data_IF_686517384876
#
_entry.id   IF_686517384876
#
_cell.length_a   1.000
_cell.length_b   1.000
_cell.length_c   1.000
_cell.angle_alpha   90.00
_cell.angle_beta   90.00
_cell.angle_gamma   90.00
#
_symmetry.space_group_name_H-M   'P 1'
#
loop_
_entity.id
_entity.type
_entity.pdbx_description
1 polymer ?
#
# COMPACT_ATOMS: atom_id res chain seq x y z
N UNK A 1 12.50 -0.84 16.58
CA UNK A 1 12.28 0.64 15.71
C UNK A 1 11.12 1.18 15.41
N UNK A 2 10.89 2.57 16.10
CA UNK A 2 9.13 2.68 15.72
C UNK A 2 8.59 3.06 14.35
N UNK A 3 7.70 2.82 14.45
CA UNK A 3 6.98 2.81 12.64
C UNK A 3 7.23 4.05 12.23
N UNK A 4 6.83 5.00 13.00
CA UNK A 4 7.17 6.28 11.86
C UNK A 4 8.57 6.61 11.16
N UNK A 5 9.89 6.22 11.74
CA UNK A 5 11.07 6.30 11.15
C UNK A 5 11.13 5.33 10.54
N UNK A 6 10.58 4.38 10.24
CA UNK A 6 10.79 3.09 8.49
C UNK A 6 10.25 3.94 7.55
N UNK A 7 8.67 4.90 8.35
CA UNK A 7 8.20 5.52 7.17
C UNK A 7 9.13 6.39 6.27
N UNK A 8 10.21 7.22 7.24
CA UNK A 8 10.89 8.50 6.75
C UNK A 8 11.75 7.54 6.28
N UNK A 9 12.21 6.48 6.37
CA UNK A 9 13.33 5.57 5.44
C UNK A 9 13.13 5.39 4.37
N UNK A 10 11.54 4.72 4.08
CA UNK A 10 11.23 4.43 2.79
C UNK A 10 11.23 5.59 1.96
N UNK A 11 10.36 6.86 2.63
CA UNK A 11 10.18 7.84 1.66
C UNK A 11 11.68 8.61 1.43
N UNK A 12 12.56 8.70 2.72
CA UNK A 12 14.11 8.97 2.13
C UNK A 12 14.78 8.19 1.12
N UNK A 13 14.13 6.92 0.44
CA UNK A 13 14.64 6.29 -1.02
C UNK A 13 14.33 6.87 -1.80
N UNK A 14 13.67 7.50 -1.81
CA UNK A 14 12.80 8.36 -3.09
C UNK A 14 12.14 7.24 -4.03
N UNK A 15 11.27 6.47 -3.69
CA UNK A 15 10.89 5.49 -4.41
C UNK A 15 10.19 6.08 -5.94
N UNK A 16 10.73 5.47 -6.67
CA UNK A 16 10.12 5.81 -8.03
C UNK A 16 8.88 5.16 -8.72
N UNK A 17 7.76 6.01 -9.14
CA UNK A 17 6.68 5.70 -10.13
C UNK A 17 7.16 4.40 -11.23
N UNK A 18 7.03 3.68 -11.30
CA UNK A 18 7.40 2.69 -12.47
C UNK A 18 6.91 3.10 -13.60
N UNK A 19 6.07 3.93 -13.92
CA UNK A 19 5.34 4.67 -15.64
C UNK A 19 5.40 5.87 -15.47
N UNK A 20 5.47 6.85 -14.40
CA UNK A 20 5.31 8.10 -14.84
C UNK A 20 7.01 8.64 -14.49
N UNK A 21 7.73 7.74 -13.38
CA UNK A 21 9.23 8.49 -12.81
C UNK A 21 9.14 9.59 -12.16
N UNK A 22 8.17 9.60 -11.58
CA UNK A 22 8.15 10.89 -10.65
C UNK A 22 8.48 10.10 -8.96
N UNK A 23 8.56 10.82 -7.78
CA UNK A 23 9.20 9.83 -6.86
C UNK A 23 7.22 10.36 -6.16
N UNK A 24 7.65 8.68 -5.49
CA UNK A 24 6.47 8.08 -4.59
C UNK A 24 6.33 8.95 -2.96
N UNK A 25 5.04 9.44 -2.55
CA UNK A 25 5.51 9.54 -1.11
C UNK A 25 4.43 8.85 0.09
N UNK A 26 4.60 8.00 0.52
CA UNK A 26 3.84 7.37 1.38
C UNK A 26 3.50 8.29 2.41
N UNK A 27 1.76 8.28 2.39
CA UNK A 27 1.39 9.47 3.26
C UNK A 27 1.18 8.53 4.80
N UNK A 28 1.00 9.42 6.38
CA UNK A 28 0.81 8.88 7.83
C UNK A 28 -0.08 8.65 7.57
N UNK A 29 -1.23 9.67 7.35
CA UNK A 29 -2.73 9.35 7.36
C UNK A 29 -3.55 9.70 6.00
N UNK A 30 -4.65 9.01 5.92
CA UNK A 30 -5.60 8.83 4.75
C UNK A 30 -6.26 10.71 5.14
N UNK A 31 -5.57 11.60 4.08
CA UNK A 31 -5.82 12.83 3.75
C UNK A 31 -6.47 13.21 2.62
N UNK A 32 -7.81 13.15 2.76
CA UNK A 32 -8.51 13.92 1.40
C UNK A 32 -8.00 14.87 0.73
N UNK A 33 -7.56 15.68 1.15
CA UNK A 33 -6.60 16.60 0.36
C UNK A 33 -5.40 16.27 -0.62
N UNK A 34 -4.65 14.92 -0.08
CA UNK A 34 -3.46 14.34 -0.77
C UNK A 34 -4.06 13.54 -1.95
N UNK A 35 -5.45 12.89 -1.68
CA UNK A 35 -6.05 11.93 -2.84
C UNK A 35 -5.71 12.22 -4.40
N UNK A 36 -5.29 13.84 -5.03
CA UNK A 36 -5.20 14.08 -5.90
C UNK A 36 -3.69 14.07 -6.28
N UNK A 37 -2.64 14.20 -5.84
CA UNK A 37 -1.06 14.15 -5.70
C UNK A 37 -0.63 13.07 -6.78
N UNK A 38 -0.05 12.96 -8.18
CA UNK A 38 0.63 11.95 -8.47
C UNK A 38 1.70 11.40 -7.92
N UNK A 39 2.34 11.73 -6.91
CA UNK A 39 3.22 11.34 -5.97
C UNK A 39 2.47 10.55 -5.16
N UNK A 40 0.56 10.13 -4.56
CA UNK A 40 0.34 9.22 -4.18
C UNK A 40 0.64 8.05 -4.18
N UNK A 41 0.98 6.99 -3.74
CA UNK A 41 0.93 5.18 -4.39
C UNK A 41 -0.73 4.86 -4.11
N UNK A 42 -0.87 4.15 -5.01
CA UNK A 42 -2.15 3.36 -5.04
C UNK A 42 -1.53 1.80 -5.44
N UNK A 43 -2.18 0.66 -4.55
CA UNK A 43 -2.11 -0.52 -5.16
C UNK A 43 -3.06 -1.33 -6.06
N UNK A 44 -2.75 -1.67 -6.57
CA UNK A 44 -3.42 -2.60 -7.81
C UNK A 44 -3.75 -4.15 -7.48
N UNK A 45 -5.30 -4.34 -6.57
CA UNK A 45 -5.47 -5.35 -5.72
C UNK A 45 -5.56 -6.85 -6.49
N UNK A 46 -5.63 -6.83 -7.85
CA UNK A 46 -5.54 -8.13 -8.74
C UNK A 46 -3.92 -8.61 -8.71
N UNK A 47 -3.20 -7.65 -8.54
CA UNK A 47 -1.78 -8.07 -9.25
C UNK A 47 -0.78 -7.66 -7.71
N UNK A 48 -0.98 -6.62 -6.71
CA UNK A 48 -0.18 -6.23 -5.74
C UNK A 48 0.74 -4.80 -6.15
N UNK A 49 0.54 -4.29 -7.87
CA UNK A 49 1.55 -3.43 -7.88
C UNK A 49 1.28 -2.10 -7.57
N UNK A 50 2.03 -1.49 -6.91
CA UNK A 50 1.58 -0.38 -6.14
C UNK A 50 2.94 0.91 -7.68
N UNK A 51 1.84 1.69 -7.49
CA UNK A 51 2.40 3.09 -8.68
C UNK A 51 1.42 4.48 -8.17
N UNK A 52 1.92 5.36 -9.15
CA UNK A 52 0.88 6.36 -8.93
C UNK A 52 -0.53 6.60 -9.59
N UNK A 53 -1.29 7.34 -9.55
CA UNK A 53 -2.56 7.19 -10.27
C UNK A 53 -2.45 7.86 -11.53
N UNK A 54 -3.28 6.91 -12.03
CA UNK A 54 -3.41 6.86 -13.66
C UNK A 54 -4.44 6.50 -14.19
N UNK A 55 -5.13 7.70 -14.96
CA UNK A 55 -6.59 7.10 -15.78
C UNK A 55 -6.09 6.24 -16.91
N UNK A 56 -4.88 5.78 -17.75
CA UNK A 56 -5.24 4.69 -18.59
C UNK A 56 -5.31 3.27 -17.85
N UNK A 57 -6.18 2.11 -18.50
CA UNK A 57 -6.72 1.34 -18.31
C UNK A 57 -7.53 1.57 -16.99
N UNK A 58 -8.54 2.65 -17.23
CA UNK A 58 -9.65 2.59 -16.05
C UNK A 58 -10.78 2.59 -17.19
N UNK A 59 -11.74 1.57 -17.00
CA UNK A 59 -12.70 1.25 -17.78
C UNK A 59 -14.48 1.63 -16.95
N UNK A 60 -14.62 2.62 -17.55
CA UNK A 60 -15.65 3.14 -16.81
C UNK A 60 -17.20 3.01 -17.28
N UNK A 61 -17.07 1.99 -18.06
CA UNK A 61 -18.29 1.83 -19.21
C UNK A 61 -19.38 0.74 -18.70
N UNK A 62 -19.22 0.21 -17.82
CA UNK A 62 -20.18 -1.03 -16.84
C UNK A 62 -20.93 0.26 -15.81
N UNK A 63 -22.13 0.36 -15.19
CA UNK A 63 -22.77 1.08 -14.83
C UNK A 63 -22.87 1.14 -13.53
N UNK A 64 -21.84 0.19 -12.75
CA UNK A 64 -21.70 -0.02 -11.60
C UNK A 64 -20.59 -0.11 -10.88
N UNK A 65 -19.41 -0.77 -11.17
CA UNK A 65 -18.21 -1.39 -11.13
C UNK A 65 -16.79 -0.84 -11.75
N UNK A 66 -15.97 0.38 -11.87
CA UNK A 66 -15.12 1.01 -12.42
C UNK A 66 -14.05 -0.28 -12.55
N UNK A 67 -13.71 -1.00 -13.43
CA UNK A 67 -12.44 -1.52 -13.62
C UNK A 67 -11.38 -1.26 -14.17
N UNK A 68 -10.18 -1.57 -13.46
CA UNK A 68 -8.82 -1.19 -13.60
C UNK A 68 -7.63 -1.74 -14.47
N UNK A 69 -7.10 -1.56 -15.23
CA UNK A 69 -5.60 -2.36 -15.85
C UNK A 69 -4.10 -2.09 -15.33
N UNK A 70 -3.61 -2.72 -14.91
CA UNK A 70 -2.05 -2.31 -14.62
C UNK A 70 -1.56 -1.77 -15.54
N UNK A 71 -0.89 -0.98 -15.60
CA UNK A 71 0.18 -0.55 -16.37
C UNK A 71 1.53 -1.34 -16.72
N UNK A 72 1.63 -1.58 -15.62
CA UNK A 72 2.94 -2.96 -15.50
C UNK A 72 3.07 -4.26 -15.70
N UNK A 73 1.81 -4.87 -15.69
CA UNK A 73 1.80 -6.26 -15.70
C UNK A 73 0.43 -6.42 -16.95
N UNK A 74 -0.33 -5.66 -16.94
CA UNK A 74 -1.32 -5.84 -17.55
C UNK A 74 -2.75 -6.65 -17.17
N UNK A 75 -2.52 -6.72 -15.93
CA UNK A 75 -3.83 -7.58 -14.93
C UNK A 75 -4.82 -6.80 -14.61
N UNK A 76 -5.92 -6.97 -14.82
CA UNK A 76 -7.38 -6.07 -14.65
C UNK A 76 -7.38 -6.53 -12.85
N UNK A 77 -7.86 -5.49 -12.67
CA UNK A 77 -7.74 -5.18 -11.12
C UNK A 77 -8.99 -4.35 -10.83
N UNK A 78 -10.43 -5.04 -10.17
CA UNK A 78 -11.73 -4.71 -9.81
C UNK A 78 -11.39 -3.43 -9.07
N UNK A 79 -10.39 -2.90 -8.46
CA UNK A 79 -9.84 -2.23 -7.25
C UNK A 79 -8.56 -1.63 -6.99
N UNK A 80 -8.60 -0.86 -7.07
CA UNK A 80 -7.29 0.61 -6.59
C UNK A 80 -7.52 1.09 -5.86
N UNK A 81 -6.92 1.09 -4.58
CA UNK A 81 -7.20 1.68 -3.44
C UNK A 81 -5.84 2.21 -2.75
N UNK A 82 -5.49 3.38 -2.10
CA UNK A 82 -4.69 4.64 -2.05
C UNK A 82 -3.73 3.86 -0.90
N UNK A 83 -2.65 3.48 -1.19
CA UNK A 83 -1.54 3.41 0.19
C UNK A 83 -1.16 3.95 0.84
N UNK A 84 -1.93 3.65 2.51
CA UNK A 84 -1.21 4.82 3.25
C UNK A 84 -0.40 3.90 4.55
N UNK A 85 0.37 4.83 5.59
CA UNK A 85 0.88 4.01 6.77
C UNK A 85 -0.40 3.52 7.50
N UNK A 86 -0.48 2.96 7.83
CA UNK A 86 -1.49 2.35 9.01
C UNK A 86 -0.75 2.27 9.69
N UNK A 87 -1.35 2.52 11.51
CA UNK A 87 -0.89 1.75 12.42
C UNK A 87 -2.23 0.92 13.28
N UNK A 88 -1.99 -0.27 13.25
CA UNK A 88 -3.09 -0.75 14.05
C UNK A 88 -2.89 -0.76 15.62
N UNK A 89 -3.68 -0.98 16.01
CA UNK A 89 -3.03 -1.08 17.86
C UNK A 89 -3.20 -2.23 18.21
N UNK A 90 -3.95 -3.44 17.06
CA UNK A 90 -4.24 -4.63 17.91
C UNK A 90 -3.08 -5.78 17.55
N UNK A 91 -1.94 -5.37 16.78
CA UNK A 91 -0.91 -6.09 16.43
C UNK A 91 0.54 -5.09 16.64
N UNK A 92 0.55 -4.14 17.65
CA UNK A 92 2.02 -4.01 18.11
C UNK A 92 1.97 -4.02 19.72
N UNK A 93 2.40 -5.57 19.54
CA UNK A 93 2.82 -6.58 20.81
C UNK A 93 4.30 -6.01 21.30
N UNK A 94 5.30 -5.55 19.99
CA UNK A 94 6.15 -5.67 21.03
C UNK A 94 6.86 -3.75 19.87
N UNK A 95 8.04 -3.68 20.40
CA UNK A 95 8.62 -2.47 19.79
C UNK A 95 9.88 -2.79 18.80
N UNK A 96 9.85 -4.31 18.19
CA UNK A 96 10.80 -4.81 17.60
C UNK A 96 10.83 -4.07 16.47
N UNK A 97 11.84 -4.72 15.14
CA UNK A 97 12.24 -4.72 14.02
C UNK A 97 10.92 -4.46 12.75
N UNK A 98 10.68 -3.92 12.57
CA UNK A 98 9.26 -4.13 11.71
C UNK A 98 9.45 -4.88 10.18
N UNK A 99 9.89 -6.34 10.29
CA UNK A 99 10.99 -6.89 8.81
C UNK A 99 9.96 -8.10 8.19
N UNK A 100 8.80 -8.31 9.23
CA UNK A 100 7.95 -8.92 8.82
C UNK A 100 6.34 -8.92 7.91
N UNK A 101 5.46 -9.91 7.06
CA UNK A 101 4.44 -8.88 6.33
C UNK A 101 3.37 -9.95 6.25
N UNK A 102 2.36 -10.25 6.98
CA UNK A 102 1.40 -10.88 6.59
C UNK A 102 0.83 -10.72 5.12
N UNK A 103 0.39 -12.35 4.70
CA UNK A 103 0.12 -12.60 3.32
C UNK A 103 -1.23 -13.22 3.70
N UNK A 104 -2.47 -12.39 3.02
CA UNK A 104 -2.09 -11.68 1.86
C UNK A 104 -2.37 -10.00 2.82
N UNK A 105 -3.06 -9.79 3.73
CA UNK A 105 -3.17 -8.83 4.02
C UNK A 105 -1.82 -7.08 3.73
N UNK A 106 -0.62 -7.74 4.34
CA UNK A 106 0.40 -7.11 3.73
C UNK A 106 0.75 -5.97 4.85
N UNK A 107 0.33 -6.30 6.18
CA UNK A 107 0.65 -5.54 7.32
C UNK A 107 1.98 -6.32 8.26
N UNK A 108 2.87 -4.94 7.97
CA UNK A 108 4.26 -5.34 8.44
C UNK A 108 4.40 -5.40 9.99
N UNK A 109 5.00 -6.58 10.33
CA UNK A 109 4.90 -6.56 12.22
C UNK A 109 6.56 -7.01 12.34
N UNK A 110 6.61 -7.44 13.86
CA UNK A 110 7.84 -7.66 14.23
C UNK A 110 7.56 -9.08 14.33
N UNK A 111 9.17 -10.28 14.22
CA UNK A 111 8.84 -11.84 14.44
C UNK A 111 8.01 -12.02 15.38
N UNK A 112 8.39 -11.33 16.68
CA UNK A 112 7.30 -11.83 17.82
C UNK A 112 5.74 -11.88 17.77
N UNK A 113 5.34 -10.32 16.81
CA UNK A 113 4.14 -10.32 16.76
C UNK A 113 3.76 -11.60 15.69
N UNK A 114 4.18 -11.68 15.16
CA UNK A 114 3.96 -12.96 13.71
C UNK A 114 3.74 -14.31 14.62
N UNK A 115 4.83 -14.35 14.98
CA UNK A 115 5.02 -15.90 15.87
C UNK A 115 3.69 -15.90 17.14
N UNK A 116 3.09 -14.79 17.37
CA UNK A 116 1.84 -14.79 18.91
C UNK A 116 1.16 -15.30 18.22
N UNK A 117 0.43 -14.69 16.79
CA UNK A 117 -0.44 -14.83 15.47
C UNK A 117 -0.76 -16.27 15.03
N UNK A 118 -0.18 -17.05 15.30
CA UNK A 118 -0.10 -18.67 15.25
C UNK A 118 -1.68 -19.09 16.11
N UNK A 119 -2.27 -18.23 16.74
CA UNK A 119 -3.36 -18.97 17.44
C UNK A 119 -4.97 -17.86 17.33
N UNK A 120 -4.78 -16.97 16.72
CA UNK A 120 -6.14 -16.11 15.88
C UNK A 120 -6.18 -16.31 14.24
N UNK A 121 -6.73 -17.69 14.00
CA UNK A 121 -7.29 -17.40 13.07
C UNK A 121 -8.74 -18.07 13.29
N UNK A 122 -9.89 -17.01 13.36
CA UNK A 122 -10.84 -17.01 13.52
C UNK A 122 -11.83 -16.71 11.95
#
# INVERSE_FOLDING_TARGET
>A
MNIVCRLDELNAGKPQCPVNLNTLIIPRRKSAKTCSSSRQPYVYLGCGHVQGKHTWGLNNISTNCPSYKCPICLVDSSKVIQLVMGMESAFHLDSGELDYAFNPCGHVCSLATVRCDTFLFS
#
